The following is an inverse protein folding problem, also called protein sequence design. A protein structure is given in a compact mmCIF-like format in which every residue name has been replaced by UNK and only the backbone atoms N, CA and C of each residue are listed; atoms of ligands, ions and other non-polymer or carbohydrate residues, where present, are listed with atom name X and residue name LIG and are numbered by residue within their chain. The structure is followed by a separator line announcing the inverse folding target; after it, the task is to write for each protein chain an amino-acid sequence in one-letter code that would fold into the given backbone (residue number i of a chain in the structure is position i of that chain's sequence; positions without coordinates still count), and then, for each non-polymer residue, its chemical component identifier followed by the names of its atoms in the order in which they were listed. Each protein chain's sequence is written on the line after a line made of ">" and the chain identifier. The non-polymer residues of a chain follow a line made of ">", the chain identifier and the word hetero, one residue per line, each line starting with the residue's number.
data_IF_213138035706
#
_entry.id   IF_213138035706
#
_cell.length_a   1.000
_cell.length_b   1.000
_cell.length_c   1.000
_cell.angle_alpha   90.00
_cell.angle_beta   90.00
_cell.angle_gamma   90.00
#
_symmetry.space_group_name_H-M   'P 1'
#
loop_
_entity.id
_entity.type
_entity.pdbx_description
1 polymer ?
#
# COMPACT_ATOMS: atom_id res chain seq x y z
N UNK A 1 11.37 -18.73 -12.60
CA UNK A 1 12.58 -19.21 -11.51
C UNK A 1 11.70 -20.66 -11.22
N UNK A 2 10.63 -20.84 -11.15
CA UNK A 2 9.66 -22.35 -10.84
C UNK A 2 9.34 -23.23 -12.20
N UNK A 3 8.96 -22.56 -13.14
CA UNK A 3 9.17 -22.91 -14.69
C UNK A 3 10.57 -23.79 -15.52
N UNK A 4 11.33 -23.36 -15.22
CA UNK A 4 12.86 -23.86 -15.35
C UNK A 4 13.34 -25.39 -14.15
N UNK A 5 12.18 -25.74 -13.32
CA UNK A 5 12.42 -26.76 -11.85
C UNK A 5 11.57 -28.04 -11.93
N UNK A 6 10.06 -27.58 -12.57
CA UNK A 6 9.33 -28.36 -11.98
C UNK A 6 8.14 -28.35 -12.99
N UNK A 7 7.95 -29.80 -14.24
CA UNK A 7 7.26 -29.41 -15.22
C UNK A 7 5.51 -29.96 -14.88
N UNK A 8 4.52 -29.31 -14.65
CA UNK A 8 3.13 -30.35 -14.52
C UNK A 8 2.17 -29.69 -13.79
N UNK A 9 1.09 -29.93 -14.25
CA UNK A 9 -0.39 -29.64 -13.63
C UNK A 9 -0.23 -29.24 -12.08
N UNK A 10 0.51 -30.15 -11.11
CA UNK A 10 0.94 -29.41 -9.71
C UNK A 10 1.21 -28.91 -9.13
N UNK A 11 2.71 -28.27 -10.01
CA UNK A 11 3.27 -26.62 -9.90
C UNK A 11 2.51 -25.77 -10.23
N UNK A 12 1.69 -25.28 -11.19
CA UNK A 12 0.62 -24.66 -11.61
C UNK A 12 -0.49 -24.35 -10.39
N UNK A 13 -0.87 -25.48 -9.70
CA UNK A 13 -1.67 -25.25 -8.34
C UNK A 13 -1.34 -24.84 -7.29
N UNK A 14 0.24 -25.16 -7.13
CA UNK A 14 1.07 -25.26 -6.13
C UNK A 14 1.45 -23.50 -6.29
N UNK A 15 1.63 -23.22 -7.39
CA UNK A 15 1.95 -21.51 -7.91
C UNK A 15 0.65 -20.50 -7.12
N UNK A 16 -0.33 -21.30 -8.32
CA UNK A 16 -2.02 -20.07 -7.91
C UNK A 16 -2.02 -20.19 -6.43
N UNK A 17 -1.90 -21.26 -5.63
CA UNK A 17 -2.35 -21.51 -4.00
C UNK A 17 -1.47 -19.98 -3.20
N UNK A 18 -0.21 -20.21 -4.17
CA UNK A 18 1.51 -19.01 -3.42
C UNK A 18 0.93 -18.03 -3.45
N UNK A 19 0.29 -17.47 -4.71
CA UNK A 19 0.12 -16.71 -5.47
C UNK A 19 -0.77 -15.77 -4.64
N UNK A 20 -2.33 -16.81 -4.16
CA UNK A 20 -3.42 -16.11 -3.86
C UNK A 20 -2.98 -15.76 -2.11
N UNK A 21 -2.45 -16.59 -1.47
CA UNK A 21 -1.71 -16.42 -0.16
C UNK A 21 -0.74 -15.09 -0.20
N UNK A 22 -0.34 -14.81 -0.76
CA UNK A 22 0.79 -13.87 -0.75
C UNK A 22 0.30 -12.97 -1.71
N UNK A 23 -0.31 -12.94 -2.76
CA UNK A 23 -0.93 -11.82 -3.23
C UNK A 23 -1.77 -11.24 -3.10
N UNK A 24 -2.91 -11.73 -2.55
CA UNK A 24 -3.95 -11.44 -2.58
C UNK A 24 -4.47 -10.96 -0.59
N UNK A 25 -4.15 -11.63 -0.08
CA UNK A 25 -4.57 -12.37 1.55
C UNK A 25 -2.99 -11.14 2.49
N UNK A 26 -2.48 -11.49 1.84
CA UNK A 26 -0.95 -10.42 2.22
C UNK A 26 -1.57 -9.13 1.95
N UNK A 27 -1.76 -8.48 0.94
CA UNK A 27 -1.90 -7.28 0.16
C UNK A 27 -2.93 -6.91 1.01
N UNK A 28 -4.02 -7.85 0.91
CA UNK A 28 -5.24 -6.68 1.42
C UNK A 28 -4.70 -6.52 2.98
N UNK A 29 -4.46 -7.62 3.89
CA UNK A 29 -4.37 -7.29 5.32
C UNK A 29 -3.15 -6.27 5.33
N UNK A 30 -2.12 -6.05 4.89
CA UNK A 30 -1.34 -4.48 4.60
C UNK A 30 -2.10 -3.31 4.56
N UNK A 31 -2.63 -3.45 3.36
CA UNK A 31 -3.97 -2.08 3.01
C UNK A 31 -4.72 -1.87 3.73
N UNK A 32 -5.64 -2.69 4.83
CA UNK A 32 -5.97 -2.82 5.76
C UNK A 32 -5.78 -1.80 6.98
N UNK A 33 -4.72 -2.52 7.41
CA UNK A 33 -3.66 -2.16 8.64
C UNK A 33 -3.08 -0.39 8.28
N UNK A 34 -2.56 -0.31 6.76
CA UNK A 34 -2.45 0.90 6.61
C UNK A 34 -3.76 2.47 6.38
N UNK A 35 -4.65 1.90 6.10
CA UNK A 35 -6.44 2.31 5.65
C UNK A 35 -6.76 2.69 7.17
N UNK A 36 -6.59 1.81 8.20
CA UNK A 36 -6.89 2.46 9.40
C UNK A 36 -5.80 3.34 10.52
N UNK A 37 -4.55 3.11 9.73
CA UNK A 37 -3.48 4.36 9.91
C UNK A 37 -3.95 5.73 9.56
N UNK A 38 -4.41 5.55 8.69
CA UNK A 38 -5.04 7.00 7.94
C UNK A 38 -5.93 7.67 8.42
N UNK A 39 -6.99 6.52 9.31
CA UNK A 39 -8.16 6.89 9.52
C UNK A 39 -8.35 7.56 10.79
N UNK A 40 -7.26 6.69 11.73
CA UNK A 40 -6.34 7.68 13.15
C UNK A 40 -5.83 9.01 12.68
N UNK A 41 -5.21 8.97 11.94
CA UNK A 41 -4.81 10.27 11.90
C UNK A 41 -5.49 11.40 11.31
N UNK A 42 -6.49 11.06 10.25
CA UNK A 42 -7.36 12.03 9.85
C UNK A 42 -8.14 12.40 10.61
N UNK A 43 -8.61 11.60 11.83
CA UNK A 43 -9.46 11.49 12.43
C UNK A 43 -9.44 12.81 13.52
N UNK A 44 -7.62 12.37 14.05
CA UNK A 44 -7.07 13.19 15.10
C UNK A 44 -6.64 14.46 14.37
N UNK A 45 -6.32 15.26 13.28
CA UNK A 45 -6.03 16.01 12.52
C UNK A 45 -7.14 17.04 12.28
N UNK A 46 -7.96 16.26 11.33
CA UNK A 46 -9.13 17.15 10.92
C UNK A 46 -10.26 16.32 11.40
N UNK A 47 -10.90 16.06 12.35
CA UNK A 47 -12.05 15.54 12.59
C UNK A 47 -13.09 15.01 11.78
N UNK A 48 -12.12 14.27 10.69
CA UNK A 48 -13.55 14.04 9.44
C UNK A 48 -14.39 12.57 9.75
N UNK A 49 -15.13 12.37 9.46
CA UNK A 49 -15.69 10.98 9.50
C UNK A 49 -15.03 9.76 8.96
N UNK A 50 -14.98 8.37 9.76
CA UNK A 50 -14.03 7.47 8.64
C UNK A 50 -14.33 7.01 7.50
N UNK A 51 -15.84 7.41 6.92
CA UNK A 51 -16.39 6.91 5.21
C UNK A 51 -15.70 7.64 4.64
N UNK A 52 -15.85 9.23 4.99
CA UNK A 52 -15.53 10.01 3.81
C UNK A 52 -13.86 10.06 3.63
N UNK A 53 -13.22 10.03 4.92
CA UNK A 53 -11.43 9.35 4.72
C UNK A 53 -11.19 8.63 3.94
N UNK A 54 -11.94 6.78 3.97
CA UNK A 54 -11.84 5.95 3.35
C UNK A 54 -11.89 6.51 1.85
N UNK A 55 -13.17 6.80 1.41
CA UNK A 55 -13.76 7.02 0.03
C UNK A 55 -12.64 7.77 -0.29
N UNK A 56 -12.31 9.27 0.09
CA UNK A 56 -11.83 10.26 -0.48
C UNK A 56 -9.87 9.62 -0.56
N UNK A 57 -9.29 8.72 0.89
CA UNK A 57 -7.79 8.78 0.04
C UNK A 57 -7.89 7.57 -1.12
N UNK A 58 -8.94 6.17 -0.75
CA UNK A 58 -9.01 5.28 -2.04
C UNK A 58 -9.45 5.86 -3.38
N UNK A 59 -10.15 6.79 -3.55
CA UNK A 59 -10.10 7.74 -4.71
C UNK A 59 -9.34 8.61 -5.22
N UNK A 60 -8.64 8.87 -4.97
CA UNK A 60 -7.28 9.88 -4.89
C UNK A 60 -6.29 8.92 -5.73
N UNK A 61 -6.40 7.31 -4.64
CA UNK A 61 -5.18 6.29 -4.95
C UNK A 61 -5.66 5.89 -6.10
N UNK A 62 -6.79 5.49 -6.62
CA UNK A 62 -7.83 4.65 -7.33
C UNK A 62 -6.82 5.72 -9.15
N UNK A 63 -7.34 6.98 -9.06
CA UNK A 63 -7.24 7.55 -10.26
C UNK A 63 -5.68 7.43 -10.32
N UNK A 64 -4.78 8.13 -9.45
CA UNK A 64 -3.49 8.53 -9.73
C UNK A 64 -2.89 7.10 -10.03
N UNK A 65 -3.29 5.88 -9.69
CA UNK A 65 -2.32 4.47 -9.87
C UNK A 65 -2.62 4.28 -11.49
N UNK A 66 -3.95 4.61 -11.79
CA UNK A 66 -4.80 4.47 -13.22
C UNK A 66 -4.40 5.25 -13.89
N UNK A 67 -4.08 6.31 -14.13
CA UNK A 67 -3.19 7.51 -15.13
C UNK A 67 -1.90 7.30 -15.10
N UNK A 68 -1.06 7.04 -13.71
CA UNK A 68 0.28 6.97 -14.13
C UNK A 68 1.43 5.95 -14.47
N UNK A 69 0.54 4.69 -14.28
CA UNK A 69 0.74 3.21 -14.53
C UNK A 69 2.56 3.10 -13.88
N UNK A 70 3.02 1.97 -14.44
CA UNK A 70 3.84 1.16 -13.03
C UNK A 70 5.55 2.28 -12.94
N UNK A 71 5.47 3.23 -13.59
CA UNK A 71 6.88 4.06 -13.70
C UNK A 71 6.40 5.26 -12.62
N UNK A 72 5.03 5.77 -12.96
CA UNK A 72 4.92 7.30 -12.19
C UNK A 72 4.51 6.47 -10.90
N UNK A 73 3.97 5.49 -10.58
CA UNK A 73 3.48 4.66 -9.08
C UNK A 73 5.17 4.61 -8.66
N UNK A 74 6.19 3.94 -9.11
CA UNK A 74 7.62 3.95 -8.47
C UNK A 74 8.26 5.38 -8.15
N UNK A 75 8.20 6.09 -9.03
CA UNK A 75 8.59 7.82 -8.57
C UNK A 75 7.76 8.56 -8.25
N UNK A 76 6.71 8.10 -7.86
CA UNK A 76 5.91 8.94 -5.97
C UNK A 76 5.94 8.43 -4.89
N UNK A 77 5.99 7.07 -5.37
CA UNK A 77 6.33 6.11 -4.61
C UNK A 77 7.88 6.33 -3.44
N UNK A 78 8.96 6.97 -4.37
CA UNK A 78 10.61 7.33 -3.79
C UNK A 78 10.01 9.17 -3.51
N UNK A 79 9.25 9.94 -4.14
CA UNK A 79 8.98 10.99 -3.04
C UNK A 79 8.33 10.85 -2.17
N UNK A 80 7.06 10.27 -2.18
CA UNK A 80 6.62 9.85 -0.48
C UNK A 80 7.42 9.46 0.67
N UNK A 81 8.31 8.58 -0.28
CA UNK A 81 9.06 7.68 1.32
C UNK A 81 9.83 8.80 1.60
N UNK A 82 10.96 10.05 0.69
CA UNK A 82 12.31 10.85 0.96
C UNK A 82 11.13 12.22 1.73
N UNK A 83 9.39 12.23 1.55
CA UNK A 83 8.77 13.44 2.27
C UNK A 83 8.26 12.72 3.90
N UNK A 84 8.38 11.37 3.61
CA UNK A 84 8.21 10.86 5.41
C UNK A 84 9.02 10.58 6.04
N UNK A 85 10.59 10.45 5.19
CA UNK A 85 11.47 10.29 6.08
C UNK A 85 12.21 11.64 6.84
N UNK A 86 12.08 12.72 5.86
CA UNK A 86 12.13 14.14 6.30
C UNK A 86 11.29 14.47 7.31
N UNK A 87 10.04 14.41 7.25
CA UNK A 87 8.95 14.67 8.39
C UNK A 87 9.04 13.66 9.66
N UNK A 88 9.57 12.26 9.71
CA UNK A 88 9.70 11.73 10.82
C UNK A 88 11.14 12.16 11.35
N UNK A 89 12.27 12.52 11.28
CA UNK A 89 13.30 13.12 11.49
C UNK A 89 12.93 14.50 12.06
N UNK A 90 12.24 15.17 11.03
CA UNK A 90 12.07 16.87 11.87
C UNK A 90 10.66 16.84 13.31
N UNK A 91 9.93 15.90 12.44
CA UNK A 91 9.14 15.24 14.10
C UNK A 91 9.80 14.91 15.52
N UNK A 92 10.93 14.08 15.58
CA UNK A 92 11.80 13.56 16.57
C UNK A 92 12.80 14.72 16.96
N UNK A 93 12.86 15.96 16.01
CA UNK A 93 13.66 16.63 16.33
C UNK A 93 12.72 17.64 17.41
N UNK A 94 11.52 18.08 16.91
CA UNK A 94 10.55 18.74 17.48
C UNK A 94 10.10 18.70 18.68
N UNK A 95 9.99 17.18 18.27
CA UNK A 95 9.60 16.44 19.86
C UNK A 95 10.48 16.02 20.99
N UNK A 96 11.83 16.74 21.12
CA UNK A 96 12.73 16.79 21.81
C UNK A 96 12.49 18.08 23.03
#
# INVERSE_FOLDING_TARGET
>A
FYEIRYSGRPAAFLRGFRALYLGVFFNVMIMATVTLAAIKIAGVLLGVDRYTTVLAASTITVVYSATSGLWGVVVTDLLLFGLAMAGSIAAAYYAV
#
